data_IF_371479713089
#
_entry.id   IF_371479713089
#
_cell.length_a   1.000
_cell.length_b   1.000
_cell.length_c   1.000
_cell.angle_alpha   90.00
_cell.angle_beta   90.00
_cell.angle_gamma   90.00
#
_symmetry.space_group_name_H-M   'P 1'
#
loop_
_entity.id
_entity.type
_entity.pdbx_description
1 polymer ?
#
# COMPACT_ATOMS: atom_id res chain seq x y z
N UNK A 1 -17.07 16.40 -17.03
CA UNK A 1 -15.68 15.99 -16.84
C UNK A 1 -15.34 16.11 -18.17
N UNK A 2 -13.85 16.24 -18.24
CA UNK A 2 -12.88 15.74 -19.43
C UNK A 2 -11.94 15.02 -19.04
N UNK A 3 -11.68 13.94 -19.49
CA UNK A 3 -10.66 12.71 -19.05
C UNK A 3 -9.76 12.41 -20.30
N UNK A 4 -8.58 12.25 -20.28
CA UNK A 4 -8.08 11.59 -21.38
C UNK A 4 -6.50 11.43 -21.12
N UNK A 5 -5.58 11.04 -21.73
CA UNK A 5 -4.38 11.12 -20.95
C UNK A 5 -3.06 10.44 -22.78
N UNK A 6 -2.20 11.14 -22.67
CA UNK A 6 -0.84 10.80 -23.72
C UNK A 6 0.26 10.23 -23.37
N UNK A 7 0.83 8.88 -24.16
CA UNK A 7 1.74 8.73 -23.77
C UNK A 7 2.76 8.45 -24.81
N UNK A 8 4.08 8.07 -24.06
CA UNK A 8 5.04 8.12 -25.01
C UNK A 8 6.14 6.76 -24.60
N UNK A 9 6.10 6.06 -25.23
CA UNK A 9 7.37 4.89 -24.85
C UNK A 9 8.66 4.80 -25.77
N UNK A 10 9.84 5.12 -25.23
CA UNK A 10 10.85 5.00 -26.52
C UNK A 10 12.01 4.05 -26.14
N UNK A 11 12.56 2.98 -26.76
CA UNK A 11 13.88 2.33 -26.76
C UNK A 11 14.96 3.96 -26.75
N UNK A 12 15.89 3.74 -25.53
CA UNK A 12 16.81 4.83 -25.58
C UNK A 12 17.94 4.07 -26.23
N UNK A 13 17.81 2.99 -25.11
CA UNK A 13 19.57 1.81 -25.75
C UNK A 13 18.38 0.45 -25.84
N UNK A 14 19.17 -0.73 -26.26
CA UNK A 14 18.95 -1.70 -26.29
C UNK A 14 18.88 -2.08 -24.88
N UNK A 15 17.41 -3.28 -24.56
CA UNK A 15 16.92 -3.27 -23.13
C UNK A 15 17.05 -2.29 -21.85
N UNK A 16 17.22 -0.68 -22.69
CA UNK A 16 16.78 0.85 -22.01
C UNK A 16 15.57 1.17 -22.09
N UNK A 17 14.32 1.21 -21.68
CA UNK A 17 13.08 1.51 -22.47
C UNK A 17 12.80 3.02 -21.47
N UNK A 18 12.75 4.17 -22.23
CA UNK A 18 11.57 4.93 -21.18
C UNK A 18 10.61 5.30 -21.94
N UNK A 19 9.59 5.56 -20.38
CA UNK A 19 7.64 5.32 -20.96
C UNK A 19 7.37 6.94 -19.98
N UNK A 20 6.86 7.36 -20.82
CA UNK A 20 5.87 9.04 -20.35
C UNK A 20 4.51 9.17 -20.42
N UNK A 21 4.01 9.52 -19.38
CA UNK A 21 2.65 9.27 -19.52
C UNK A 21 2.24 10.98 -19.22
N UNK A 22 1.15 12.00 -19.73
CA UNK A 22 0.34 12.97 -18.99
C UNK A 22 -1.10 12.75 -18.89
N UNK A 23 -2.05 12.47 -17.95
CA UNK A 23 -3.04 12.35 -17.90
C UNK A 23 -3.74 13.18 -17.59
N UNK A 24 -5.07 12.90 -17.93
CA UNK A 24 -6.68 14.08 -16.41
C UNK A 24 -7.19 13.57 -16.46
N UNK A 25 -7.51 13.24 -15.50
CA UNK A 25 -8.75 12.79 -14.58
C UNK A 25 -9.52 13.50 -14.11
N UNK A 26 -10.60 13.08 -13.87
CA UNK A 26 -12.17 13.50 -13.23
C UNK A 26 -12.68 12.43 -12.13
N UNK A 27 -13.06 12.59 -11.13
CA UNK A 27 -13.90 11.98 -9.95
C UNK A 27 -15.11 12.50 -9.45
N UNK A 28 -15.93 12.41 -9.68
CA UNK A 28 -17.65 13.12 -9.45
C UNK A 28 -17.40 12.80 -8.05
N UNK A 29 -18.07 13.50 -6.47
CA UNK A 29 -17.99 12.69 -5.24
C UNK A 29 -19.21 11.16 -5.41
N UNK A 30 -18.86 10.39 -4.66
CA UNK A 30 -19.57 9.50 -4.22
C UNK A 30 -20.86 9.68 -3.55
N UNK A 31 -21.87 8.59 -3.61
CA UNK A 31 -23.56 8.68 -2.62
C UNK A 31 -22.53 9.14 -0.75
N UNK A 32 -21.86 7.92 -0.78
CA UNK A 32 -21.09 8.35 0.92
C UNK A 32 -20.30 9.39 0.65
N UNK A 33 -19.73 10.17 0.21
CA UNK A 33 -18.88 11.22 0.31
C UNK A 33 -20.16 12.43 0.21
N UNK A 34 -21.28 12.48 -0.14
CA UNK A 34 -21.95 13.25 -0.25
C UNK A 34 -23.11 13.45 1.18
N UNK A 35 -23.49 12.24 1.32
CA UNK A 35 -25.18 12.02 1.90
C UNK A 35 -24.45 10.86 3.37
N UNK A 36 -23.39 10.48 3.87
CA UNK A 36 -23.20 9.74 5.09
C UNK A 36 -23.91 10.12 6.07
N UNK A 37 -24.48 9.47 6.96
CA UNK A 37 -25.02 9.71 8.43
C UNK A 37 -25.47 9.20 9.19
N UNK A 38 -24.38 8.35 9.48
CA UNK A 38 -24.02 7.18 10.38
C UNK A 38 -22.90 6.16 10.51
N UNK A 39 -22.86 5.44 11.88
CA UNK A 39 -21.60 4.83 12.10
C UNK A 39 -21.34 3.78 11.31
N UNK A 40 -19.93 3.69 10.93
CA UNK A 40 -19.01 3.14 10.11
C UNK A 40 -18.63 1.62 11.01
N UNK A 41 -19.61 1.15 11.28
CA UNK A 41 -18.93 -0.17 12.41
C UNK A 41 -17.40 -0.91 11.79
N UNK A 42 -16.90 -0.86 10.53
CA UNK A 42 -15.58 -1.41 10.17
C UNK A 42 -14.32 -0.55 10.54
N UNK A 43 -15.02 0.96 10.82
CA UNK A 43 -13.76 1.80 11.34
C UNK A 43 -14.15 2.45 12.52
N UNK A 44 -15.07 1.68 13.42
CA UNK A 44 -15.66 2.84 14.37
C UNK A 44 -16.14 4.31 14.31
N UNK A 45 -16.01 4.64 13.40
CA UNK A 45 -16.55 6.46 13.04
C UNK A 45 -17.90 6.66 12.64
N UNK A 46 -18.40 8.00 13.34
CA UNK A 46 -19.74 8.30 12.75
C UNK A 46 -19.00 9.07 11.52
N UNK A 47 -19.94 8.92 10.57
CA UNK A 47 -19.37 9.12 8.96
C UNK A 47 -20.55 10.59 8.47
N UNK A 48 -20.29 11.58 8.55
CA UNK A 48 -20.67 12.77 7.82
C UNK A 48 -20.69 12.99 6.52
N UNK A 49 -21.58 13.20 5.26
CA UNK A 49 -21.60 13.26 4.17
C UNK A 49 -21.57 14.85 4.26
N UNK A 50 -20.97 15.52 2.84
CA UNK A 50 -20.83 16.98 2.53
C UNK A 50 -21.45 17.01 0.59
N UNK A 51 -22.78 17.41 1.10
CA UNK A 51 -23.09 18.07 -0.49
C UNK A 51 -22.82 18.88 -1.08
N UNK A 52 -21.72 19.88 -0.43
CA UNK A 52 -21.12 21.38 -1.26
C UNK A 52 -19.65 20.65 -1.92
N UNK A 53 -19.48 19.52 -1.88
CA UNK A 53 -18.53 18.79 -2.35
C UNK A 53 -17.82 19.27 -4.34
N UNK A 54 -17.09 19.38 -4.68
CA UNK A 54 -17.00 19.42 -5.77
C UNK A 54 -16.22 18.43 -6.42
N UNK A 55 -16.48 17.79 -8.08
CA UNK A 55 -15.47 17.03 -8.43
C UNK A 55 -14.38 17.33 -8.32
N UNK A 56 -13.42 15.98 -7.88
CA UNK A 56 -12.10 16.30 -8.27
C UNK A 56 -11.48 16.31 -9.86
N UNK A 57 -10.65 17.18 -10.34
CA UNK A 57 -9.59 17.14 -11.41
C UNK A 57 -8.60 17.02 -11.15
N UNK A 58 -7.70 16.19 -11.55
CA UNK A 58 -6.02 16.10 -11.64
C UNK A 58 -5.36 16.37 -12.71
N UNK A 59 -4.25 16.80 -12.54
CA UNK A 59 -2.95 16.30 -13.56
C UNK A 59 -2.23 15.57 -13.32
N UNK A 60 -1.98 14.04 -13.85
CA UNK A 60 -0.69 13.42 -13.56
C UNK A 60 0.15 13.34 -14.50
N UNK A 61 1.19 13.34 -14.13
CA UNK A 61 2.18 13.08 -14.91
C UNK A 61 3.42 12.14 -14.44
N UNK A 62 3.54 10.98 -15.55
CA UNK A 62 4.35 9.70 -15.05
C UNK A 62 5.54 9.28 -15.80
N UNK A 63 6.65 9.22 -15.19
CA UNK A 63 7.73 8.42 -15.93
C UNK A 63 8.11 7.30 -15.30
N UNK A 64 8.61 6.24 -16.35
CA UNK A 64 8.72 5.18 -16.26
C UNK A 64 10.65 5.11 -16.76
N UNK A 65 11.79 4.29 -16.26
CA UNK A 65 12.70 3.55 -16.73
C UNK A 65 12.57 2.16 -16.50
N UNK A 66 12.55 1.29 -17.57
CA UNK A 66 12.52 -0.01 -17.41
C UNK A 66 13.91 -0.50 -18.03
N UNK A 67 15.06 -1.06 -17.14
CA UNK A 67 16.25 -2.24 -18.04
C UNK A 67 16.17 -3.36 -17.41
N UNK A 68 16.45 -3.78 -18.47
CA UNK A 68 15.83 -5.82 -18.54
C UNK A 68 17.38 -6.68 -19.27
N UNK A 69 18.32 -7.33 -18.25
CA UNK A 69 19.27 -7.95 -19.24
C UNK A 69 19.22 -9.43 -18.29
N UNK A 70 20.11 -10.56 -18.73
CA UNK A 70 19.73 -11.68 -18.57
C UNK A 70 20.20 -12.06 -16.85
N UNK A 71 20.99 -10.61 -16.40
CA UNK A 71 21.56 -10.91 -15.01
C UNK A 71 20.83 -9.74 -14.39
N UNK A 72 20.25 -8.56 -14.50
CA UNK A 72 19.65 -7.74 -13.95
C UNK A 72 18.12 -7.61 -14.76
N UNK A 73 17.21 -7.14 -13.67
CA UNK A 73 16.03 -6.61 -14.29
C UNK A 73 15.85 -5.32 -13.48
N UNK A 74 15.23 -4.00 -13.93
CA UNK A 74 15.41 -3.02 -12.95
C UNK A 74 14.33 -1.80 -13.83
N UNK A 75 13.56 -1.49 -12.82
CA UNK A 75 12.10 -0.90 -13.18
C UNK A 75 11.88 1.02 -12.06
N UNK A 76 12.04 2.09 -12.66
CA UNK A 76 12.01 2.62 -11.63
C UNK A 76 10.48 4.03 -12.42
N UNK A 77 10.01 3.79 -10.99
CA UNK A 77 8.97 4.25 -11.60
C UNK A 77 8.26 5.46 -10.75
N UNK A 78 8.50 7.07 -11.32
CA UNK A 78 8.29 8.26 -10.76
C UNK A 78 6.60 8.60 -11.04
N UNK A 79 6.04 9.73 -10.45
CA UNK A 79 4.54 10.48 -10.81
C UNK A 79 4.39 11.71 -9.47
N UNK A 80 4.04 12.43 -10.36
CA UNK A 80 3.48 13.69 -9.95
C UNK A 80 1.90 13.94 -10.13
N UNK A 81 0.73 14.13 -9.26
CA UNK A 81 -0.22 14.46 -9.25
C UNK A 81 -0.49 15.82 -8.90
N UNK A 82 -1.24 16.51 -9.39
CA UNK A 82 -2.10 17.67 -8.90
C UNK A 82 -3.53 17.31 -8.62
N UNK A 83 -4.16 17.33 -7.84
CA UNK A 83 -5.89 17.18 -7.52
C UNK A 83 -6.23 18.59 -7.01
N UNK A 84 -7.03 19.42 -7.93
CA UNK A 84 -8.07 20.24 -6.97
C UNK A 84 -9.33 19.34 -6.64
N UNK A 85 -10.01 20.07 -5.60
CA UNK A 85 -10.63 19.66 -4.64
C UNK A 85 -10.58 18.24 -4.22
N UNK A 86 -9.61 17.42 -4.08
CA UNK A 86 -9.02 16.39 -3.51
C UNK A 86 -10.53 16.06 -2.26
N UNK A 87 -10.83 15.06 -1.94
CA UNK A 87 -11.82 14.90 -1.01
C UNK A 87 -11.13 14.04 0.21
N UNK A 88 -11.27 14.27 1.18
CA UNK A 88 -10.69 13.62 2.21
C UNK A 88 -11.61 13.52 3.45
N UNK A 89 -11.42 12.40 4.53
CA UNK A 89 -12.62 12.68 5.67
C UNK A 89 -11.61 13.11 6.90
N UNK A 90 -11.85 14.20 7.68
CA UNK A 90 -11.38 14.09 8.92
C UNK A 90 -11.95 14.45 9.86
N UNK A 91 -11.33 14.17 10.94
CA UNK A 91 -12.55 14.23 12.04
C UNK A 91 -12.52 15.85 12.85
N UNK A 92 -14.01 15.70 13.35
CA UNK A 92 -14.44 16.74 13.67
C UNK A 92 -14.14 17.24 14.69
N UNK A 93 -14.07 18.38 15.56
CA UNK A 93 -13.52 19.58 16.61
C UNK A 93 -14.68 20.13 16.84
N UNK A 94 -14.70 20.49 18.05
CA UNK A 94 -15.68 21.62 18.36
C UNK A 94 -14.87 23.20 18.47
N UNK A 95 -15.61 24.11 18.81
CA UNK A 95 -15.08 25.65 18.72
C UNK A 95 -14.02 25.55 20.16
N UNK A 96 -13.61 24.54 20.88
CA UNK A 96 -12.13 24.40 22.06
C UNK A 96 -11.82 23.35 21.65
N UNK A 97 -11.58 23.22 20.45
CA UNK A 97 -10.75 21.91 19.60
C UNK A 97 -11.05 20.26 19.87
N UNK A 98 -11.96 20.41 20.41
CA UNK A 98 -12.53 19.13 21.54
C UNK A 98 -13.26 18.25 20.15
N UNK A 99 -12.58 16.64 20.31
CA UNK A 99 -13.51 15.85 18.96
C UNK A 99 -14.91 15.68 19.80
N UNK A 100 -15.35 15.77 18.58
CA UNK A 100 -16.89 15.73 18.59
C UNK A 100 -17.49 14.57 18.35
N UNK A 101 -18.30 14.06 19.09
CA UNK A 101 -18.55 12.22 19.08
C UNK A 101 -20.52 12.60 19.26
N UNK A 102 -20.89 11.69 18.09
CA UNK A 102 -22.60 11.60 17.89
C UNK A 102 -22.48 10.03 18.17
N UNK A 103 -23.55 9.57 18.78
CA UNK A 103 -23.74 8.00 19.31
C UNK A 103 -22.54 7.53 19.96
N UNK A 104 -21.98 8.11 20.98
CA UNK A 104 -20.77 7.49 21.33
C UNK A 104 -19.66 7.28 21.13
N UNK A 105 -19.62 7.78 18.76
CA UNK A 105 -19.06 7.66 18.42
C UNK A 105 -17.68 8.92 17.37
N UNK A 106 -16.75 8.73 17.67
CA UNK A 106 -15.91 9.86 16.84
C UNK A 106 -17.03 10.27 15.68
N UNK A 107 -16.83 11.87 15.56
CA UNK A 107 -17.28 11.81 14.05
C UNK A 107 -16.32 12.67 13.33
N UNK A 108 -16.58 11.83 11.78
CA UNK A 108 -16.06 12.71 10.75
C UNK A 108 -16.57 13.35 9.52
N UNK A 109 -16.06 14.28 8.96
CA UNK A 109 -16.96 14.83 7.77
C UNK A 109 -16.13 14.87 6.85
N UNK A 110 -16.87 14.25 5.40
CA UNK A 110 -16.12 15.17 4.33
C UNK A 110 -15.92 16.15 3.75
N UNK A 111 -14.33 16.89 2.84
CA UNK A 111 -14.30 17.85 2.81
C UNK A 111 -12.98 17.70 1.37
N UNK A 112 -12.80 18.69 1.03
CA UNK A 112 -12.22 18.73 -0.29
C UNK A 112 -10.76 20.26 -0.11
N UNK A 113 -9.81 20.08 -0.57
CA UNK A 113 -8.84 20.75 -0.56
C UNK A 113 -8.20 20.39 -1.81
N UNK A 114 -7.42 21.48 -2.59
CA UNK A 114 -6.34 21.32 -3.20
C UNK A 114 -5.30 20.35 -3.00
N UNK A 115 -4.55 19.61 -3.70
CA UNK A 115 -3.51 18.56 -3.33
C UNK A 115 -2.70 18.12 -4.38
N UNK A 116 -1.42 17.88 -3.79
CA UNK A 116 -0.03 17.56 -4.76
C UNK A 116 0.58 16.25 -4.32
N UNK A 117 0.32 15.31 -5.05
CA UNK A 117 1.04 13.77 -5.14
C UNK A 117 2.51 13.70 -5.30
N UNK A 118 3.08 13.33 -4.53
CA UNK A 118 4.31 13.06 -5.52
C UNK A 118 4.94 11.68 -5.11
N UNK A 119 5.68 10.68 -5.95
CA UNK A 119 6.30 9.50 -5.08
C UNK A 119 6.54 8.85 -6.44
N UNK A 120 6.99 7.68 -6.08
CA UNK A 120 8.39 6.53 -6.88
C UNK A 120 8.29 5.33 -6.22
N UNK A 121 8.44 4.25 -7.11
CA UNK A 121 8.61 2.56 -6.74
C UNK A 121 10.12 2.82 -7.49
N UNK A 122 11.02 2.34 -6.92
CA UNK A 122 12.23 1.40 -7.23
C UNK A 122 12.37 0.35 -7.50
N UNK A 123 12.46 -0.67 -8.08
CA UNK A 123 12.82 -2.42 -8.11
C UNK A 123 13.64 -2.64 -8.59
N UNK A 124 14.71 -3.43 -7.99
CA UNK A 124 15.84 -4.43 -8.85
C UNK A 124 15.86 -5.68 -8.90
N UNK A 125 15.63 -6.51 -9.51
CA UNK A 125 15.99 -8.12 -9.36
C UNK A 125 17.14 -8.66 -10.24
N UNK A 126 18.14 -9.31 -8.90
CA UNK A 126 19.39 -9.79 -9.57
C UNK A 126 19.43 -11.18 -9.80
N UNK A 127 19.81 -11.84 -10.62
CA UNK A 127 20.05 -13.22 -10.80
C UNK A 127 21.58 -13.40 -10.91
N UNK A 128 22.64 -13.63 -10.11
CA UNK A 128 23.70 -13.54 -10.26
C UNK A 128 24.13 -15.43 -10.68
N UNK A 129 23.22 -15.89 -10.50
CA UNK A 129 23.11 -17.15 -11.11
C UNK A 129 21.43 -18.17 -11.42
N UNK A 130 21.51 -18.81 -12.54
CA UNK A 130 20.54 -19.10 -13.14
C UNK A 130 18.74 -19.58 -11.88
N UNK A 131 19.15 -19.73 -10.90
CA UNK A 131 18.37 -20.08 -9.88
C UNK A 131 18.56 -19.63 -8.64
N UNK A 132 18.66 -18.03 -8.59
CA UNK A 132 19.09 -17.37 -7.59
C UNK A 132 18.30 -16.12 -7.75
N UNK A 133 17.74 -15.28 -7.20
CA UNK A 133 16.80 -13.74 -7.52
C UNK A 133 16.58 -13.26 -6.19
N UNK A 134 17.71 -12.18 -5.94
CA UNK A 134 17.89 -10.93 -5.34
C UNK A 134 17.11 -10.08 -5.71
N UNK A 135 15.69 -9.66 -4.99
CA UNK A 135 14.76 -8.96 -5.31
C UNK A 135 14.79 -7.31 -4.05
N UNK A 136 14.85 -6.24 -4.76
CA UNK A 136 14.60 -5.05 -3.57
C UNK A 136 13.39 -4.54 -4.77
N UNK A 137 12.99 -3.76 -3.73
CA UNK A 137 11.76 -2.83 -4.29
C UNK A 137 11.85 -1.46 -3.00
N UNK A 138 11.68 -0.65 -3.25
CA UNK A 138 11.59 0.63 -2.71
C UNK A 138 10.11 1.52 -3.14
N UNK A 139 9.42 2.23 -1.96
CA UNK A 139 8.67 2.46 -2.25
C UNK A 139 8.29 4.06 -1.51
N UNK A 140 8.02 5.34 -1.77
CA UNK A 140 7.91 6.43 -1.36
C UNK A 140 6.44 6.96 -1.82
N UNK A 141 5.64 7.38 -1.02
CA UNK A 141 4.76 9.23 -1.35
C UNK A 141 4.53 9.46 -0.31
N UNK A 142 4.76 11.34 -0.82
CA UNK A 142 4.16 12.59 -0.21
C UNK A 142 3.37 13.18 -0.81
N UNK A 143 2.11 13.19 -0.24
CA UNK A 143 1.35 13.97 -0.07
C UNK A 143 0.39 15.07 0.50
N UNK A 144 0.26 16.23 -0.15
CA UNK A 144 0.26 17.40 0.29
C UNK A 144 -0.85 18.10 0.39
N UNK A 145 -1.42 18.79 1.55
CA UNK A 145 -2.61 20.12 0.94
C UNK A 145 -1.80 21.22 0.96
N UNK A 146 -2.35 21.81 -0.51
CA UNK A 146 -1.77 23.02 -0.56
C UNK A 146 -2.46 24.43 0.20
N UNK A 147 -1.92 25.38 0.28
CA UNK A 147 -2.21 26.48 1.11
C UNK A 147 -3.15 25.98 2.51
N UNK A 148 -2.92 24.87 3.32
CA UNK A 148 -3.23 24.95 4.44
C UNK A 148 -1.89 24.83 5.67
N UNK A 149 -2.45 25.09 6.66
CA UNK A 149 -1.65 25.12 7.95
C UNK A 149 -0.60 24.25 8.08
N UNK A 150 0.18 24.29 9.24
CA UNK A 150 1.12 22.86 9.23
C UNK A 150 0.23 21.78 9.61
N UNK A 151 -0.67 21.71 10.28
CA UNK A 151 -1.13 20.44 11.20
C UNK A 151 -2.45 19.64 10.13
N UNK A 152 -2.56 20.34 8.92
CA UNK A 152 -3.66 20.26 8.12
C UNK A 152 -2.61 19.53 6.36
N UNK A 153 -1.41 20.31 7.18
CA UNK A 153 -0.38 20.32 5.66
C UNK A 153 -0.36 18.94 4.67
N UNK A 154 -0.52 17.48 5.32
CA UNK A 154 -0.54 16.09 4.96
C UNK A 154 -1.95 15.82 4.67
N UNK A 155 -2.07 15.09 4.02
CA UNK A 155 -2.95 14.59 3.22
C UNK A 155 -3.30 13.09 4.25
N UNK A 156 -4.38 12.62 5.06
CA UNK A 156 -4.71 11.69 5.63
C UNK A 156 -4.31 10.36 5.02
N UNK A 157 -3.77 9.36 5.59
CA UNK A 157 -3.55 7.38 5.47
C UNK A 157 -2.24 7.76 4.37
N UNK A 158 -1.44 8.57 4.13
CA UNK A 158 -0.44 8.69 3.14
C UNK A 158 0.33 7.11 3.56
N UNK A 159 0.41 6.22 2.92
CA UNK A 159 1.89 5.23 3.44
C UNK A 159 3.07 5.96 3.51
N UNK A 160 3.57 4.97 5.01
CA UNK A 160 5.23 5.09 5.28
C UNK A 160 5.87 4.42 3.97
N UNK A 161 6.78 5.08 3.70
CA UNK A 161 8.14 4.87 2.65
C UNK A 161 8.13 3.10 3.12
N UNK A 162 8.38 2.23 2.30
CA UNK A 162 8.53 0.93 2.16
C UNK A 162 10.05 0.31 1.94
N UNK A 163 10.62 -0.46 2.11
CA UNK A 163 11.26 -1.29 1.54
C UNK A 163 11.34 -2.61 1.57
N UNK A 164 11.04 -3.55 0.70
CA UNK A 164 11.18 -5.28 0.76
C UNK A 164 12.51 -5.43 -0.10
N UNK A 165 12.93 -6.32 0.59
CA UNK A 165 14.02 -7.18 -0.02
C UNK A 165 14.23 -8.56 0.28
N UNK A 166 14.53 -9.58 -0.63
CA UNK A 166 14.02 -11.16 -0.89
C UNK A 166 14.76 -11.35 -1.47
N UNK A 167 15.52 -12.85 -1.07
CA UNK A 167 16.13 -13.67 -1.43
C UNK A 167 15.46 -14.80 -2.03
N UNK A 168 15.58 -15.43 -3.23
CA UNK A 168 14.57 -16.46 -3.76
C UNK A 168 15.46 -17.51 -4.22
N UNK A 169 15.57 -18.88 -3.99
CA UNK A 169 16.21 -19.95 -4.63
C UNK A 169 15.00 -20.96 -5.13
N UNK A 170 15.58 -21.32 -6.54
CA UNK A 170 15.26 -22.25 -7.06
C UNK A 170 15.82 -23.78 -7.31
N UNK A 171 14.85 -24.63 -6.57
CA UNK A 171 16.08 -26.08 -6.56
C UNK A 171 16.00 -26.69 -8.08
N UNK A 172 16.86 -27.16 -8.68
CA UNK A 172 16.84 -28.26 -9.76
C UNK A 172 16.27 -29.40 -9.28
N UNK A 173 15.02 -29.48 -10.22
CA UNK A 173 14.78 -30.84 -9.50
C UNK A 173 14.33 -31.70 -10.65
N UNK A 174 14.02 -32.94 -10.36
CA UNK A 174 14.07 -33.83 -11.28
C UNK A 174 12.50 -34.26 -12.38
N UNK A 175 12.00 -33.40 -11.61
CA UNK A 175 11.07 -32.82 -12.28
C UNK A 175 9.71 -34.34 -12.82
N UNK A 176 10.30 -35.15 -11.70
CA UNK A 176 9.27 -36.32 -11.82
C UNK A 176 7.99 -36.40 -10.86
N UNK A 177 8.40 -36.07 -9.60
CA UNK A 177 7.81 -35.72 -8.45
C UNK A 177 7.37 -34.58 -8.20
N UNK A 178 8.67 -33.78 -7.93
CA UNK A 178 8.71 -32.44 -7.42
C UNK A 178 9.17 -31.57 -8.98
N UNK A 179 8.11 -30.16 -9.03
CA UNK A 179 8.89 -29.22 -9.80
C UNK A 179 8.94 -28.07 -9.39
N UNK A 180 9.35 -26.61 -9.70
CA UNK A 180 9.68 -25.61 -9.52
C UNK A 180 9.57 -25.78 -7.72
N UNK A 181 10.22 -26.16 -6.95
CA UNK A 181 10.53 -25.92 -6.02
C UNK A 181 11.31 -25.05 -5.45
N UNK A 182 11.17 -23.95 -4.40
CA UNK A 182 11.59 -23.00 -4.40
C UNK A 182 11.43 -22.62 -2.88
N UNK A 183 12.74 -22.05 -2.35
CA UNK A 183 12.22 -21.07 -1.03
C UNK A 183 12.64 -19.50 -0.86
N UNK A 184 12.04 -18.89 -0.73
CA UNK A 184 12.25 -17.78 -0.24
C UNK A 184 12.35 -17.00 0.96
N UNK A 185 13.78 -15.88 1.31
CA UNK A 185 13.23 -15.03 3.02
C UNK A 185 13.07 -13.87 2.36
N UNK A 186 12.13 -13.02 2.91
CA UNK A 186 11.61 -12.21 2.79
C UNK A 186 11.96 -10.91 3.94
N UNK A 187 13.09 -9.63 3.82
CA UNK A 187 12.19 -8.76 4.51
C UNK A 187 11.81 -7.51 4.32
N UNK A 188 10.27 -6.68 5.38
CA UNK A 188 9.84 -5.88 4.84
C UNK A 188 9.80 -4.84 5.99
N UNK A 189 11.03 -3.60 5.66
CA UNK A 189 11.02 -2.64 6.22
C UNK A 189 9.91 -1.38 6.20
N UNK A 190 9.37 -1.55 6.86
CA UNK A 190 8.52 -0.03 6.83
C UNK A 190 9.08 0.86 7.95
N UNK A 191 9.24 2.22 7.43
CA UNK A 191 10.21 2.93 7.79
C UNK A 191 9.26 4.08 8.77
N UNK A 192 9.84 5.03 9.14
CA UNK A 192 8.55 5.96 9.85
C UNK A 192 8.00 6.81 9.60
N UNK A 193 6.85 6.63 9.62
CA UNK A 193 5.44 7.60 8.98
C UNK A 193 5.55 8.82 9.78
N UNK A 194 6.23 9.98 9.70
CA UNK A 194 6.25 11.48 10.03
C UNK A 194 5.39 12.46 9.65
N UNK A 195 5.20 11.84 7.99
CA UNK A 195 4.40 13.29 7.53
C UNK A 195 2.56 12.52 7.64
N UNK A 196 2.03 12.99 8.55
CA UNK A 196 0.63 12.34 8.69
C UNK A 196 -0.25 14.08 8.66
N UNK A 197 -1.59 13.59 8.65
CA UNK A 197 -2.33 14.28 8.69
C UNK A 197 -3.06 14.87 10.21
N UNK A 198 -2.22 15.84 11.31
CA UNK A 198 -2.29 16.21 12.38
C UNK A 198 -3.55 16.90 12.78
N UNK A 199 -4.09 17.06 12.10
CA UNK A 199 -5.51 18.20 12.64
C UNK A 199 -6.67 17.29 13.22
N UNK A 200 -7.01 18.23 14.37
CA UNK A 200 -8.05 17.47 15.38
C UNK A 200 -7.71 16.22 15.79
N UNK A 201 -6.55 15.93 16.15
CA UNK A 201 -6.36 14.44 16.49
C UNK A 201 -6.30 13.26 15.61
N UNK A 202 -6.45 13.53 14.23
CA UNK A 202 -6.75 12.76 13.21
C UNK A 202 -5.93 11.66 13.28
N UNK A 203 -4.66 11.81 12.93
CA UNK A 203 -3.74 10.87 12.93
C UNK A 203 -2.31 11.20 14.13
N UNK A 204 -1.48 10.38 13.80
CA UNK A 204 -0.20 10.15 14.75
C UNK A 204 0.67 9.67 14.14
N UNK A 205 2.05 10.22 14.86
CA UNK A 205 3.31 9.04 13.81
C UNK A 205 3.17 7.54 14.15
N UNK A 206 3.73 6.81 13.02
CA UNK A 206 3.96 5.67 12.92
C UNK A 206 5.49 5.14 13.44
N UNK A 207 6.00 4.70 13.99
CA UNK A 207 7.41 4.02 14.59
C UNK A 207 7.84 3.28 13.25
N UNK A 208 8.83 2.98 12.99
CA UNK A 208 9.41 2.53 11.88
C UNK A 208 9.37 0.48 12.40
N UNK A 209 8.84 -0.17 11.61
CA UNK A 209 8.91 -1.94 12.29
C UNK A 209 9.75 -2.49 10.41
N UNK A 210 10.22 -3.53 11.12
CA UNK A 210 10.99 -5.17 10.47
C UNK A 210 10.27 -6.12 10.48
N UNK A 211 9.46 -6.82 9.41
CA UNK A 211 9.05 -8.14 9.29
C UNK A 211 10.05 -9.04 8.79
N UNK A 212 9.89 -9.97 8.94
CA UNK A 212 10.86 -11.18 8.47
C UNK A 212 9.75 -12.39 7.93
N UNK A 213 9.84 -12.91 6.92
CA UNK A 213 9.08 -14.12 6.43
C UNK A 213 9.73 -14.83 5.61
N UNK A 214 9.33 -15.83 5.10
CA UNK A 214 9.69 -17.14 4.62
C UNK A 214 8.35 -17.54 3.68
N UNK A 215 8.57 -18.14 2.59
CA UNK A 215 7.66 -19.07 1.64
C UNK A 215 8.51 -19.79 1.05
N UNK A 216 7.78 -21.06 0.80
CA UNK A 216 8.63 -21.97 -0.06
C UNK A 216 6.92 -22.70 -0.93
N UNK A 217 7.36 -23.46 -2.23
CA UNK A 217 6.34 -23.57 -2.94
C UNK A 217 6.80 -24.54 -3.75
N UNK A 218 6.27 -26.13 -4.02
CA UNK A 218 6.49 -26.82 -5.19
C UNK A 218 5.29 -27.09 -5.98
N UNK A 219 5.14 -27.43 -7.43
CA UNK A 219 4.25 -28.16 -7.91
C UNK A 219 4.28 -30.19 -7.88
N UNK A 220 3.42 -30.99 -6.99
CA UNK A 220 3.74 -32.13 -6.77
C UNK A 220 3.07 -32.65 -8.17
N UNK A 221 3.78 -33.50 -8.89
CA UNK A 221 3.15 -34.62 -10.63
C UNK A 221 3.13 -35.87 -10.06
N UNK A 222 1.75 -36.73 -10.83
CA UNK A 222 2.02 -38.05 -10.36
C UNK A 222 1.80 -38.58 -11.77
N UNK A 223 2.67 -39.60 -12.47
CA UNK A 223 2.24 -39.68 -14.11
C UNK A 223 2.57 -39.06 -15.15
N UNK A 224 3.66 -37.91 -14.71
CA UNK A 224 3.86 -36.45 -15.54
C UNK A 224 2.89 -35.32 -15.52
N UNK A 225 1.76 -35.77 -14.91
CA UNK A 225 0.96 -34.39 -14.95
C UNK A 225 1.06 -33.73 -13.31
N UNK A 226 0.35 -32.43 -13.36
CA UNK A 226 0.37 -32.06 -11.97
C UNK A 226 -0.84 -32.14 -11.43
N UNK A 227 -0.25 -32.76 -10.08
CA UNK A 227 -1.42 -32.83 -9.21
C UNK A 227 -1.89 -32.04 -8.11
N UNK A 228 -1.45 -31.39 -7.24
CA UNK A 228 -1.34 -30.27 -6.96
C UNK A 228 -0.01 -29.01 -7.05
N UNK A 229 -0.73 -27.94 -6.94
CA UNK A 229 0.57 -27.03 -5.95
C UNK A 229 0.15 -26.74 -4.76
N UNK A 230 1.34 -26.81 -3.77
CA UNK A 230 1.64 -26.76 -2.44
C UNK A 230 2.32 -25.10 -2.05
N UNK A 231 2.12 -24.68 -1.43
CA UNK A 231 2.67 -23.08 -0.84
C UNK A 231 2.45 -23.41 0.80
N UNK A 232 3.44 -23.47 1.44
CA UNK A 232 3.64 -22.90 2.83
C UNK A 232 4.19 -21.20 3.32
N UNK A 233 3.79 -20.60 4.20
CA UNK A 233 4.24 -19.32 4.34
C UNK A 233 4.28 -19.34 5.82
N UNK A 234 5.24 -18.44 6.27
CA UNK A 234 5.53 -17.86 7.59
C UNK A 234 5.46 -16.53 7.36
N UNK A 235 5.20 -15.67 7.98
CA UNK A 235 4.82 -14.76 8.35
C UNK A 235 4.92 -13.73 9.39
N UNK A 236 5.77 -12.85 9.63
CA UNK A 236 6.08 -12.17 10.86
C UNK A 236 7.41 -13.01 11.61
N UNK A 237 7.84 -13.76 11.45
CA UNK A 237 8.80 -14.71 11.92
C UNK A 237 9.29 -14.47 13.26
N UNK A 238 9.54 -12.88 13.42
CA UNK A 238 9.97 -12.77 14.65
C UNK A 238 9.15 -12.15 15.59
N UNK A 239 7.75 -12.29 15.38
CA UNK A 239 6.64 -11.60 15.97
C UNK A 239 6.50 -10.58 16.61
N UNK A 240 7.04 -9.76 16.12
CA UNK A 240 7.17 -8.28 15.80
C UNK A 240 5.77 -7.65 16.15
N UNK A 241 5.13 -7.17 17.08
CA UNK A 241 4.25 -6.23 17.46
C UNK A 241 4.38 -5.05 16.59
N UNK A 242 3.53 -4.76 16.09
CA UNK A 242 3.19 -3.72 15.02
C UNK A 242 1.85 -2.68 14.87
N UNK A 243 1.88 -1.95 14.48
CA UNK A 243 0.58 -1.16 13.69
C UNK A 243 0.89 -0.52 12.44
N UNK A 244 0.15 -1.11 11.14
CA UNK A 244 0.73 -0.36 9.75
C UNK A 244 -0.03 1.41 10.40
N UNK A 245 0.68 2.01 9.48
CA UNK A 245 -0.16 3.84 9.16
C UNK A 245 -1.15 3.44 9.00
N UNK A 246 -1.69 2.97 7.60
CA UNK A 246 -2.97 2.78 7.41
C UNK A 246 -4.24 2.26 8.06
N UNK A 247 -4.08 1.72 9.18
CA UNK A 247 -4.51 0.84 10.40
C UNK A 247 -5.40 1.81 11.00
N UNK A 248 -6.88 2.26 10.78
CA UNK A 248 -7.72 2.97 11.48
C UNK A 248 -7.84 2.67 12.73
N UNK A 249 -8.13 1.11 12.91
CA UNK A 249 -7.92 0.77 14.09
C UNK A 249 -6.87 1.10 15.44
N UNK A 250 -6.00 1.67 14.89
CA UNK A 250 -4.43 1.34 16.03
C UNK A 250 -4.73 3.06 16.90
N UNK A 251 -6.57 3.58 16.38
CA UNK A 251 -6.77 5.00 17.30
C UNK A 251 -7.76 4.80 18.33
N UNK A 252 -8.18 2.86 18.29
CA UNK A 252 -9.04 2.61 19.02
C UNK A 252 -8.42 2.80 20.40
N UNK A 253 -9.24 2.26 21.21
CA UNK A 253 -9.10 2.66 22.64
C UNK A 253 -7.88 1.61 22.95
N UNK A 254 -7.57 2.15 24.71
CA UNK A 254 -6.63 0.96 25.46
C UNK A 254 -7.35 -0.40 25.44
N UNK A 255 -6.83 -1.52 25.29
CA UNK A 255 -7.21 -2.68 25.31
C UNK A 255 -6.92 -3.21 27.08
N UNK A 256 -8.06 -3.25 27.85
CA UNK A 256 -7.72 -3.23 29.08
C UNK A 256 -7.10 -4.72 29.51
N UNK A 257 -6.79 -5.71 28.41
CA UNK A 257 -6.37 -6.51 29.16
C UNK A 257 -4.81 -6.99 28.70
N UNK A 258 -4.60 -6.15 27.35
CA UNK A 258 -3.09 -6.10 26.94
C UNK A 258 -2.43 -4.07 27.21
N UNK A 259 -3.42 -3.64 27.71
CA UNK A 259 -2.59 -2.28 28.19
C UNK A 259 -2.20 -1.68 26.44
N UNK A 260 -2.57 -2.03 25.62
CA UNK A 260 -2.07 -1.70 24.75
C UNK A 260 -3.21 -0.57 23.56
N UNK A 261 -2.60 0.40 23.36
CA UNK A 261 -3.91 1.19 22.37
C UNK A 261 -4.21 0.83 21.19
N UNK A 262 -5.42 0.54 20.98
CA UNK A 262 -5.66 0.17 18.99
C UNK A 262 -5.29 -1.20 19.38
N UNK A 263 -5.72 -1.49 18.04
CA UNK A 263 -5.69 -3.10 17.27
C UNK A 263 -4.43 -2.93 16.94
N UNK A 264 -3.36 -3.62 17.19
CA UNK A 264 -2.08 -4.18 16.34
C UNK A 264 -2.34 -5.21 15.12
N UNK A 265 -1.77 -5.30 14.40
CA UNK A 265 -2.05 -6.17 12.88
C UNK A 265 -0.84 -7.64 13.62
N UNK A 266 -1.63 -8.78 13.37
CA UNK A 266 -1.38 -10.16 13.53
C UNK A 266 0.04 -10.23 13.77
N UNK A 267 0.31 -11.04 14.60
CA UNK A 267 1.93 -11.77 15.47
C UNK A 267 2.22 -12.69 14.17
N UNK A 268 3.25 -13.59 14.42
CA UNK A 268 3.78 -14.88 14.07
C UNK A 268 2.09 -15.32 13.18
N UNK A 269 2.29 -15.56 11.66
CA UNK A 269 1.46 -16.43 11.09
C UNK A 269 2.09 -17.59 9.82
N UNK A 270 1.67 -18.84 10.02
CA UNK A 270 2.09 -19.81 9.39
C UNK A 270 0.44 -19.94 8.33
N UNK A 271 0.67 -21.03 7.08
CA UNK A 271 -0.06 -20.53 6.14
C UNK A 271 0.55 -21.65 4.87
N UNK A 272 -0.61 -22.49 4.83
CA UNK A 272 -0.89 -23.72 3.96
C UNK A 272 -1.87 -23.51 3.19
N UNK A 273 -1.29 -23.62 1.94
CA UNK A 273 -2.54 -23.56 0.65
C UNK A 273 -2.04 -24.71 -0.56
N UNK A 274 -3.20 -24.96 -0.99
CA UNK A 274 -3.36 -26.61 -2.03
C UNK A 274 -4.00 -25.69 -2.74
N UNK A 275 -3.56 -26.20 -4.04
CA UNK A 275 -3.87 -25.83 -5.24
C UNK A 275 -4.32 -26.77 -6.18
N UNK A 276 -5.45 -27.59 -6.50
CA UNK A 276 -5.44 -28.76 -7.39
C UNK A 276 -6.12 -27.90 -8.49
N UNK A 277 -5.48 -28.93 -9.71
CA UNK A 277 -6.15 -28.34 -10.97
C UNK A 277 -7.17 -28.90 -11.71
N UNK A 278 -8.39 -28.82 -11.88
CA UNK A 278 -9.63 -29.59 -12.48
C UNK A 278 -9.20 -29.35 -13.77
N UNK A 279 -9.31 -30.17 -14.51
CA UNK A 279 -9.43 -30.40 -16.11
C UNK A 279 -10.84 -31.15 -16.11
N UNK A 280 -11.34 -30.57 -16.97
CA UNK A 280 -12.65 -30.29 -17.19
C UNK A 280 -13.19 -30.88 -18.86
#
# INVERSE_FOLDING_TARGET
>A
GVTGSIGLAYEILPDFNLKLNLARGFRAPNSSELSSNGVHEGTQRYELGNTSLKPENSWQFDLGLDYSSPIISAELSLFANRINHYIYSEKLADENNQPVFIDDTPAYQFTSGDARILGGEASIDIHPVEHLHIGNTFSYVNSVQLHQPSESKYLPFTPAPRWVSDVRYEFVCDGKTFNHLFVKLQMDCNLRQNHYFAANETETATPSYTLLNMYAGTDVKLHGKRLLSLYLSGENLTNRAYQNHLSRLKYLDVNQVTGRRGVYNMGRNFSIKIVVPIEL
#
